data_IF_267115170368
#
_entry.id   IF_267115170368
#
_cell.length_a   1.000
_cell.length_b   1.000
_cell.length_c   1.000
_cell.angle_alpha   90.00
_cell.angle_beta   90.00
_cell.angle_gamma   90.00
#
_symmetry.space_group_name_H-M   'P 1'
#
loop_
_entity.id
_entity.type
_entity.pdbx_description
1 polymer ?
#
# COMPACT_ATOMS: atom_id res chain seq x y z
N UNK A 1 13.57 4.57 3.79
CA UNK A 1 13.43 5.46 4.89
C UNK A 1 12.64 3.86 5.81
N UNK A 2 12.21 4.11 6.85
CA UNK A 2 11.72 3.58 7.40
C UNK A 2 10.77 4.11 8.63
N UNK A 3 9.34 3.97 8.42
CA UNK A 3 8.20 4.12 9.03
C UNK A 3 7.94 3.24 10.17
N UNK A 4 8.02 4.25 11.53
CA UNK A 4 7.93 3.99 12.69
C UNK A 4 6.76 4.49 13.76
N UNK A 5 5.64 3.63 13.11
CA UNK A 5 4.03 4.30 13.74
C UNK A 5 4.18 4.15 15.04
N UNK A 6 4.58 3.22 15.97
CA UNK A 6 4.37 3.47 17.55
C UNK A 6 5.39 3.78 17.93
N UNK A 7 6.23 4.21 17.52
CA UNK A 7 7.51 5.30 17.67
C UNK A 7 7.68 6.35 19.12
N UNK A 8 8.02 6.30 20.55
CA UNK A 8 8.08 7.08 21.00
C UNK A 8 9.13 8.38 21.57
N UNK A 9 9.47 8.45 19.90
CA UNK A 9 10.45 9.43 19.34
C UNK A 9 10.02 10.54 19.15
N UNK A 10 8.68 10.60 18.48
CA UNK A 10 7.68 11.02 17.80
C UNK A 10 7.18 12.37 19.12
N UNK A 11 7.52 12.36 20.01
CA UNK A 11 6.65 13.70 21.03
C UNK A 11 6.94 12.83 22.15
N UNK A 12 6.50 13.75 23.47
CA UNK A 12 6.04 13.89 24.44
C UNK A 12 4.75 13.02 25.07
N UNK A 13 4.59 12.05 25.64
CA UNK A 13 3.02 11.08 25.52
C UNK A 13 2.85 10.22 24.25
N UNK A 14 3.03 9.04 24.49
CA UNK A 14 2.18 8.01 23.56
C UNK A 14 2.30 7.54 22.50
N UNK A 15 3.25 6.83 21.70
CA UNK A 15 3.70 6.21 20.45
C UNK A 15 2.69 6.79 19.49
N UNK A 16 3.96 7.80 19.02
CA UNK A 16 3.08 9.13 18.15
C UNK A 16 3.22 9.27 16.85
N UNK A 17 4.39 7.46 16.12
CA UNK A 17 4.91 7.74 15.46
C UNK A 17 6.05 8.74 14.66
N UNK A 18 7.18 7.72 14.02
CA UNK A 18 8.44 8.89 13.84
C UNK A 18 8.48 8.21 12.25
N UNK A 19 9.41 8.61 11.38
CA UNK A 19 10.10 8.38 9.95
C UNK A 19 11.29 8.44 10.16
N UNK A 20 12.07 7.61 9.83
CA UNK A 20 13.72 7.41 9.95
C UNK A 20 14.14 7.37 8.89
N UNK A 21 15.33 8.49 8.42
CA UNK A 21 15.82 8.74 7.11
C UNK A 21 17.06 8.09 7.18
N UNK A 22 17.64 7.31 6.40
CA UNK A 22 19.32 6.88 6.53
C UNK A 22 19.52 7.06 5.21
N UNK A 23 20.87 7.16 4.90
CA UNK A 23 21.65 7.55 3.71
C UNK A 23 22.97 6.33 3.85
N UNK A 24 22.94 6.31 2.48
CA UNK A 24 24.12 5.53 2.40
C UNK A 24 25.42 5.82 1.55
N UNK A 25 26.45 6.11 2.61
CA UNK A 25 27.84 6.37 2.06
C UNK A 25 28.34 5.99 1.73
N UNK A 26 28.12 4.74 0.75
CA UNK A 26 29.00 3.96 -0.09
C UNK A 26 29.23 2.41 0.91
N UNK A 27 29.72 2.08 2.23
CA UNK A 27 30.00 1.29 3.03
C UNK A 27 28.68 1.00 3.96
N UNK A 28 27.90 1.94 4.68
CA UNK A 28 26.62 2.05 5.51
C UNK A 28 25.95 2.73 5.51
N UNK A 29 24.52 2.02 6.04
CA UNK A 29 23.60 3.16 6.48
C UNK A 29 24.11 3.98 7.54
N UNK A 30 23.73 5.28 7.35
CA UNK A 30 23.71 6.02 8.46
C UNK A 30 22.22 6.72 8.64
N UNK A 31 21.59 7.43 9.81
CA UNK A 31 20.52 7.82 9.74
C UNK A 31 21.31 9.70 10.21
N UNK A 32 20.48 9.81 8.95
CA UNK A 32 20.45 11.17 8.40
C UNK A 32 19.43 12.40 9.12
N UNK A 33 18.37 12.24 8.91
CA UNK A 33 17.50 12.59 9.60
C UNK A 33 16.02 11.92 10.64
N UNK A 34 15.67 12.39 11.81
CA UNK A 34 14.14 12.03 12.29
C UNK A 34 13.19 12.48 11.70
N UNK A 35 12.06 12.31 10.91
CA UNK A 35 10.88 13.12 10.96
C UNK A 35 9.58 12.52 12.11
N UNK A 36 9.05 13.65 12.61
CA UNK A 36 7.86 13.47 13.69
C UNK A 36 6.78 14.35 13.77
N UNK A 37 5.51 13.94 13.69
CA UNK A 37 4.43 14.71 13.80
C UNK A 37 3.98 15.72 14.49
N UNK A 38 4.07 14.98 15.90
CA UNK A 38 3.64 14.24 16.67
C UNK A 38 1.95 13.69 17.02
N UNK A 39 1.60 13.08 15.83
CA UNK A 39 0.38 12.25 15.57
C UNK A 39 0.46 10.71 15.63
N UNK A 40 -0.46 10.36 16.19
CA UNK A 40 -0.50 8.78 16.04
C UNK A 40 -0.60 8.28 14.73
N UNK A 41 0.31 6.80 14.74
CA UNK A 41 0.72 6.26 13.17
C UNK A 41 1.39 7.06 12.60
N UNK A 42 2.02 8.56 12.70
CA UNK A 42 3.00 8.51 11.76
C UNK A 42 4.42 7.76 11.25
N UNK A 43 4.16 7.72 9.93
CA UNK A 43 5.05 6.57 9.37
C UNK A 43 4.25 5.79 9.54
N UNK A 44 2.93 5.41 9.59
CA UNK A 44 2.08 3.99 8.92
C UNK A 44 2.58 3.71 7.83
N UNK A 45 2.33 4.50 6.73
CA UNK A 45 3.14 4.01 5.30
C UNK A 45 3.57 5.40 4.78
N UNK A 46 4.63 5.39 3.89
CA UNK A 46 5.14 5.74 3.12
C UNK A 46 5.46 5.88 1.56
N UNK A 47 5.23 7.14 1.23
CA UNK A 47 5.30 6.58 -0.73
C UNK A 47 6.77 8.27 -0.63
N UNK A 48 7.90 8.08 -1.75
CA UNK A 48 8.52 8.69 -1.87
C UNK A 48 8.32 8.65 -4.01
N UNK A 49 8.62 10.21 -4.39
CA UNK A 49 8.58 10.25 -5.55
C UNK A 49 9.48 11.19 -5.68
N UNK A 50 10.93 11.43 -6.48
CA UNK A 50 12.03 12.08 -6.54
C UNK A 50 12.31 13.35 -5.26
N UNK A 51 11.89 14.37 -5.04
CA UNK A 51 12.28 15.12 -3.87
C UNK A 51 10.94 15.11 -3.43
N UNK A 52 9.99 14.30 -3.24
CA UNK A 52 8.75 14.94 -2.73
C UNK A 52 8.19 13.43 -1.66
N UNK A 53 7.48 13.80 -0.97
CA UNK A 53 7.24 12.27 0.08
C UNK A 53 5.88 12.71 0.47
N UNK A 54 5.50 11.57 0.84
CA UNK A 54 4.18 11.45 1.55
C UNK A 54 4.11 10.83 2.85
N UNK A 55 3.76 11.18 4.06
CA UNK A 55 3.96 10.27 4.75
C UNK A 55 2.04 9.84 5.62
N UNK A 56 1.49 8.71 6.10
CA UNK A 56 0.28 8.59 6.18
C UNK A 56 0.56 8.43 7.76
N UNK A 57 -0.85 8.48 8.57
CA UNK A 57 -1.10 9.18 10.14
C UNK A 57 -2.49 8.46 10.39
N UNK A 58 -3.10 7.42 9.98
CA UNK A 58 -4.34 7.09 9.91
C UNK A 58 -5.27 7.10 11.12
N UNK A 59 -4.57 7.33 12.62
CA UNK A 59 -5.36 7.31 13.31
C UNK A 59 -5.30 8.95 14.12
N UNK A 60 -4.78 10.19 13.20
CA UNK A 60 -4.68 11.30 13.88
C UNK A 60 -6.09 11.69 14.19
N UNK A 61 -6.49 12.06 15.41
CA UNK A 61 -7.33 12.65 16.30
C UNK A 61 -7.77 14.40 15.75
N UNK A 62 -8.63 14.75 14.50
CA UNK A 62 -9.43 15.74 14.42
C UNK A 62 -10.11 15.96 15.07
N UNK A 63 -10.87 17.46 14.73
CA UNK A 63 -12.18 17.75 15.50
C UNK A 63 -13.21 17.30 14.97
N UNK A 64 -14.20 16.73 15.45
CA UNK A 64 -15.15 15.88 15.10
C UNK A 64 -15.22 14.83 14.86
N UNK A 65 -13.88 14.09 15.18
CA UNK A 65 -13.46 12.02 14.50
C UNK A 65 -12.45 11.84 15.41
N UNK A 66 -12.45 10.82 15.67
CA UNK A 66 -11.18 10.75 16.47
C UNK A 66 -10.33 9.53 15.70
N UNK A 67 -10.79 9.32 14.37
CA UNK A 67 -10.14 8.53 13.53
C UNK A 67 -9.85 8.97 12.18
N UNK A 68 -10.14 10.62 12.14
CA UNK A 68 -9.95 11.07 10.55
C UNK A 68 -8.90 10.61 9.90
N UNK A 69 -7.78 10.81 10.76
CA UNK A 69 -6.35 10.18 9.55
C UNK A 69 -5.64 11.93 9.25
N UNK A 70 -4.50 11.52 8.58
CA UNK A 70 -3.78 12.48 8.03
C UNK A 70 -2.57 11.95 7.51
N UNK A 71 -2.57 13.08 6.09
CA UNK A 71 -1.05 12.98 5.31
C UNK A 71 -0.28 13.90 5.24
N UNK A 72 0.88 13.82 5.38
CA UNK A 72 2.00 14.89 5.63
C UNK A 72 2.91 14.97 4.17
N UNK A 73 2.67 15.97 3.72
CA UNK A 73 3.96 16.03 2.38
C UNK A 73 5.16 16.86 2.98
N UNK A 74 5.87 16.30 2.35
CA UNK A 74 7.95 16.74 3.09
C UNK A 74 8.07 17.07 1.52
N UNK A 75 9.33 17.70 0.90
CA UNK A 75 10.25 18.13 0.20
C UNK A 75 11.58 17.96 0.88
N UNK A 76 12.16 17.29 -0.39
CA UNK A 76 13.78 17.36 -0.15
C UNK A 76 14.43 18.45 -0.77
N UNK A 77 14.58 19.43 0.34
CA UNK A 77 15.03 20.70 0.27
C UNK A 77 16.89 20.74 0.62
N UNK A 78 17.71 20.91 -0.34
CA UNK A 78 19.42 20.91 0.16
C UNK A 78 19.57 19.23 0.97
N UNK A 79 19.08 18.17 0.90
CA UNK A 79 19.45 16.64 1.59
C UNK A 79 18.81 17.00 2.83
N UNK A 80 18.13 17.80 3.48
CA UNK A 80 16.47 18.20 4.16
C UNK A 80 15.43 17.60 3.86
N UNK A 81 14.56 16.82 4.52
CA UNK A 81 13.56 16.76 4.11
C UNK A 81 12.62 17.47 4.97
N UNK A 82 11.82 18.50 4.42
CA UNK A 82 11.09 20.11 5.27
C UNK A 82 9.52 19.53 4.86
N UNK A 83 8.83 19.42 5.77
CA UNK A 83 7.25 19.50 5.82
C UNK A 83 6.79 20.52 5.13
N UNK A 84 5.93 20.71 3.70
CA UNK A 84 5.33 21.29 2.85
C UNK A 84 4.16 21.56 3.34
N UNK A 85 3.82 20.81 3.30
CA UNK A 85 1.81 20.40 3.44
C UNK A 85 1.32 19.79 4.16
N UNK A 86 0.10 19.69 4.53
CA UNK A 86 -0.65 18.75 5.61
C UNK A 86 -2.14 18.32 4.94
N UNK A 87 -2.56 16.94 4.23
CA UNK A 87 -3.47 16.97 3.66
C UNK A 87 -4.79 16.39 4.62
N UNK A 88 -5.52 16.99 4.76
CA UNK A 88 -6.54 16.52 5.92
C UNK A 88 -8.02 16.04 5.22
N UNK A 89 -8.17 14.73 5.98
CA UNK A 89 -9.48 13.94 5.63
C UNK A 89 -10.96 15.06 5.49
N UNK A 90 -11.63 15.25 5.16
CA UNK A 90 -12.60 15.82 4.86
C UNK A 90 -13.62 15.93 6.30
N UNK A 91 -14.13 16.82 6.82
CA UNK A 91 -14.54 16.47 8.08
C UNK A 91 -16.02 15.88 7.76
N UNK A 92 -15.46 15.19 8.90
CA UNK A 92 -17.07 13.79 9.09
C UNK A 92 -16.37 12.51 9.56
N UNK A 93 -17.11 11.96 10.29
CA UNK A 93 -17.18 10.28 10.25
C UNK A 93 -17.08 9.59 8.99
N UNK A 94 -16.99 10.16 7.82
CA UNK A 94 -17.18 9.62 6.63
C UNK A 94 -15.67 9.31 6.04
N UNK A 95 -14.57 9.15 6.32
CA UNK A 95 -13.42 9.68 5.90
C UNK A 95 -12.28 8.26 6.94
N UNK A 96 -12.93 7.81 8.15
CA UNK A 96 -12.06 6.92 8.81
C UNK A 96 -10.74 6.07 8.33
N UNK A 97 -9.91 6.11 8.72
CA UNK A 97 -8.19 5.80 8.58
C UNK A 97 -7.97 6.58 7.09
N UNK A 98 -7.67 7.44 7.07
CA UNK A 98 -7.45 8.51 5.96
C UNK A 98 -5.55 8.49 6.28
N UNK A 99 -5.14 7.85 4.96
CA UNK A 99 -3.56 7.87 4.75
C UNK A 99 -3.05 6.59 5.72
N UNK A 100 -4.07 5.42 5.67
CA UNK A 100 -3.24 4.18 6.07
C UNK A 100 -2.77 3.50 4.72
N UNK A 101 -3.34 4.35 3.22
CA UNK A 101 -2.04 3.79 2.78
C UNK A 101 -1.66 5.14 1.49
N UNK A 102 -1.10 5.08 1.12
CA UNK A 102 -0.81 6.47 0.07
C UNK A 102 0.50 6.14 -1.12
N UNK A 103 0.20 6.34 -2.14
CA UNK A 103 1.32 6.44 -2.99
C UNK A 103 1.20 7.94 -3.89
N UNK A 104 2.53 8.17 -4.83
CA UNK A 104 2.98 9.20 -4.68
C UNK A 104 3.58 8.73 -6.54
N UNK A 105 2.89 9.96 -7.67
CA UNK A 105 3.41 9.90 -8.84
C UNK A 105 4.02 11.80 -8.95
N UNK A 106 4.55 12.39 -10.28
CA UNK A 106 5.47 13.35 -10.22
C UNK A 106 4.31 14.48 -10.09
N UNK A 107 3.35 14.36 -10.30
CA UNK A 107 1.64 15.13 -9.93
C UNK A 107 0.75 14.69 -9.10
N UNK A 108 0.64 13.37 -8.76
CA UNK A 108 -0.44 12.94 -8.32
C UNK A 108 -0.25 12.49 -7.15
N UNK A 109 -1.13 12.31 -6.05
CA UNK A 109 -0.73 11.66 -4.71
C UNK A 109 -2.62 11.16 -4.54
N UNK A 110 -2.31 9.76 -4.23
CA UNK A 110 -3.32 8.44 -4.31
C UNK A 110 -2.76 8.29 -2.51
N UNK A 111 -4.03 8.33 -2.24
CA UNK A 111 -4.54 8.25 -0.45
C UNK A 111 -5.46 7.77 -0.31
N UNK A 112 -5.41 5.98 0.44
CA UNK A 112 -6.84 5.68 1.39
C UNK A 112 -7.04 5.89 2.09
N UNK A 113 -8.57 5.43 2.45
CA UNK A 113 -9.21 5.79 3.67
C UNK A 113 -9.98 4.19 3.57
N UNK A 114 -9.74 3.22 3.91
CA UNK A 114 -10.81 1.71 3.95
C UNK A 114 -11.38 1.56 5.01
N UNK A 115 -11.55 2.48 6.07
CA UNK A 115 -12.26 2.29 6.86
C UNK A 115 -13.77 3.59 6.44
N UNK A 116 -13.14 3.94 5.63
CA UNK A 116 -14.54 5.17 4.94
C UNK A 116 -15.91 4.38 4.89
N UNK A 117 -16.88 5.28 4.97
CA UNK A 117 -18.52 4.77 5.38
C UNK A 117 -19.31 5.61 4.46
N UNK A 118 -18.88 6.52 3.37
CA UNK A 118 -19.52 7.05 2.81
C UNK A 118 -20.97 6.26 1.95
N UNK A 119 -20.14 4.99 1.55
CA UNK A 119 -21.20 4.15 0.72
C UNK A 119 -21.31 2.99 0.93
N UNK A 120 -21.62 2.95 2.68
CA UNK A 120 -21.88 1.63 3.29
C UNK A 120 -20.49 1.14 4.61
N UNK A 121 -21.05 0.86 5.90
CA UNK A 121 -19.86 0.86 6.60
C UNK A 121 -18.73 -0.35 6.19
N UNK A 122 -17.51 0.48 6.36
CA UNK A 122 -16.30 0.43 6.09
C UNK A 122 -16.28 -0.26 5.01
N UNK A 123 -16.92 0.39 3.74
CA UNK A 123 -16.92 0.25 2.17
C UNK A 123 -15.63 0.48 1.88
N UNK A 124 -15.19 1.48 2.25
CA UNK A 124 -13.52 2.30 2.07
C UNK A 124 -13.68 3.49 0.76
N UNK A 125 -12.94 3.66 0.29
CA UNK A 125 -12.70 5.05 -0.42
C UNK A 125 -11.32 5.00 -0.74
N UNK A 126 -11.03 6.04 -1.99
CA UNK A 126 -9.50 6.53 -2.06
C UNK A 126 -9.74 8.09 -2.42
N UNK A 127 -9.21 8.84 -2.29
CA UNK A 127 -9.02 10.04 -2.60
C UNK A 127 -7.71 10.59 -3.53
N UNK A 128 -7.60 10.62 -4.17
CA UNK A 128 -7.01 11.60 -5.51
C UNK A 128 -6.64 13.06 -5.10
N UNK A 129 -5.59 13.63 -5.45
CA UNK A 129 -5.19 14.65 -5.52
C UNK A 129 -4.06 15.25 -6.18
N UNK A 130 -4.14 16.03 -7.06
CA UNK A 130 -3.53 17.17 -8.00
C UNK A 130 -2.33 18.21 -7.72
N UNK A 131 -1.22 17.94 -7.97
CA UNK A 131 -0.63 19.01 -7.64
C UNK A 131 -0.20 20.36 -8.77
N UNK A 132 -1.24 21.35 -8.27
CA UNK A 132 -1.46 22.33 -9.41
C UNK A 132 -0.77 23.88 -8.65
N UNK A 133 -0.13 24.23 -9.63
CA UNK A 133 0.90 25.14 -8.84
C UNK A 133 1.69 25.18 -7.88
N UNK A 134 1.86 24.31 -7.06
CA UNK A 134 2.86 23.91 -5.93
C UNK A 134 1.68 23.77 -4.91
N UNK A 135 0.33 23.38 -5.57
CA UNK A 135 -0.81 23.50 -4.27
C UNK A 135 -1.64 22.10 -4.59
N UNK A 136 -0.96 20.72 -3.48
CA UNK A 136 -2.13 19.71 -3.44
C UNK A 136 -3.92 20.45 -3.55
N UNK A 137 -4.55 19.77 -4.91
CA UNK A 137 -5.63 20.15 -4.46
C UNK A 137 -6.57 18.38 -4.79
N UNK A 138 -7.57 18.56 -3.82
CA UNK A 138 -8.05 17.07 -3.71
C UNK A 138 -8.92 17.23 -5.39
N UNK A 139 -9.20 16.20 -6.36
CA UNK A 139 -9.75 16.38 -7.63
C UNK A 139 -10.88 15.12 -7.61
N UNK A 140 -10.49 14.12 -7.14
CA UNK A 140 -11.86 13.35 -6.53
C UNK A 140 -11.80 11.99 -5.65
N UNK A 141 -12.70 11.72 -5.02
CA UNK A 141 -13.20 10.69 -3.88
C UNK A 141 -13.86 9.56 -4.71
N UNK A 142 -12.57 8.31 -4.77
CA UNK A 142 -12.91 7.19 -5.91
C UNK A 142 -13.68 6.28 -4.56
N UNK A 143 -14.50 5.73 -5.10
CA UNK A 143 -15.40 4.25 -4.72
C UNK A 143 -15.25 3.26 -6.07
N UNK A 144 -15.10 2.12 -5.85
CA UNK A 144 -15.44 0.86 -6.27
C UNK A 144 -16.93 1.39 -6.69
N UNK A 145 -17.55 0.92 -8.09
CA UNK A 145 -18.81 0.81 -8.66
C UNK A 145 -19.91 -0.11 -8.22
N UNK A 146 -19.37 -0.97 -7.23
CA UNK A 146 -20.08 -1.82 -6.39
C UNK A 146 -19.72 -1.94 -4.99
N UNK A 147 -20.09 -1.22 -4.27
CA UNK A 147 -19.86 -0.55 -2.78
C UNK A 147 -20.28 -1.54 -2.27
N UNK A 148 -19.98 -2.50 -1.19
CA UNK A 148 -20.41 -3.32 0.21
C UNK A 148 -19.67 -2.36 1.10
N UNK A 149 -20.63 -3.08 2.35
CA UNK A 149 -20.22 -3.10 3.66
C UNK A 149 -18.62 -4.34 3.87
N UNK A 150 -17.69 -3.75 4.72
CA UNK A 150 -16.52 -4.15 5.05
C UNK A 150 -15.60 -5.44 3.76
N UNK A 151 -15.54 -4.24 2.69
CA UNK A 151 -15.04 -4.64 1.62
C UNK A 151 -13.81 -3.91 1.74
N UNK A 152 -13.47 -2.83 2.91
CA UNK A 152 -12.41 -2.33 2.87
C UNK A 152 -11.40 -1.72 1.56
N UNK A 153 -12.01 -1.19 0.47
CA UNK A 153 -11.70 -0.46 -0.93
C UNK A 153 -10.35 0.75 -0.32
N UNK A 154 -9.41 0.87 -0.56
CA UNK A 154 -8.27 1.67 -0.38
C UNK A 154 -6.94 0.91 0.62
N UNK A 155 -7.78 -0.13 1.19
CA UNK A 155 -6.86 -1.13 2.01
C UNK A 155 -5.35 -0.50 2.07
N UNK A 156 -4.88 -0.90 0.30
CA UNK A 156 -3.49 -0.60 -0.11
C UNK A 156 -3.35 0.36 -1.58
N UNK A 157 -2.94 1.03 -2.02
CA UNK A 157 -2.96 2.42 -2.93
C UNK A 157 -1.74 2.29 -3.94
N UNK A 158 -2.28 1.68 -5.07
CA UNK A 158 -1.04 2.31 -5.56
C UNK A 158 -1.43 3.30 -7.28
N UNK A 159 -0.35 4.12 -7.64
CA UNK A 159 -0.38 5.12 -8.69
C UNK A 159 0.89 5.37 -9.20
N UNK A 160 0.93 4.90 -10.91
CA UNK A 160 1.72 5.35 -11.66
C UNK A 160 1.40 6.12 -12.68
N UNK A 161 1.45 7.08 -13.01
CA UNK A 161 1.31 8.23 -13.81
C UNK A 161 -0.10 8.08 -13.67
N UNK A 162 -0.33 7.59 -14.92
CA UNK A 162 -1.93 7.88 -15.40
C UNK A 162 -2.70 6.48 -15.11
N UNK A 163 -1.95 5.47 -14.36
CA UNK A 163 -2.74 4.04 -14.03
C UNK A 163 -2.89 4.39 -12.42
N UNK A 164 -3.84 4.24 -11.82
CA UNK A 164 -4.10 3.55 -10.63
C UNK A 164 -4.70 2.56 -10.27
N UNK A 165 -4.43 1.88 -8.88
CA UNK A 165 -4.73 0.32 -8.45
C UNK A 165 -5.29 0.57 -7.05
N UNK A 166 -6.43 -0.13 -6.94
CA UNK A 166 -6.75 0.01 -5.36
C UNK A 166 -7.36 -0.94 -4.79
N UNK A 167 -7.09 -1.85 -3.48
CA UNK A 167 -7.18 -3.51 -3.47
C UNK A 167 -8.48 -2.60 -1.65
N UNK A 168 -8.95 -3.80 -2.03
CA UNK A 168 -10.01 -4.10 -1.57
C UNK A 168 -10.29 -5.64 -0.84
N UNK A 169 -9.31 -6.19 0.12
CA UNK A 169 -8.69 -6.79 0.60
C UNK A 169 -9.97 -7.99 1.13
N UNK A 170 -11.08 -7.40 1.21
CA UNK A 170 -12.42 -8.37 1.61
C UNK A 170 -13.48 -8.03 0.97
N UNK A 171 -13.49 -7.91 -0.46
CA UNK A 171 -14.49 -7.88 -1.24
C UNK A 171 -15.07 -9.07 -1.13
N UNK A 172 -16.46 -9.21 -1.26
CA UNK A 172 -17.14 -10.50 -1.18
C UNK A 172 -17.88 -10.69 -2.72
N UNK A 173 -18.35 -11.86 -3.22
CA UNK A 173 -18.79 -12.16 -4.29
C UNK A 173 -19.87 -13.49 -3.84
N UNK A 174 -20.88 -13.68 -4.57
CA UNK A 174 -21.86 -14.54 -4.58
C UNK A 174 -21.46 -16.06 -3.86
N UNK A 175 -20.36 -16.16 -3.92
CA UNK A 175 -20.12 -17.85 -3.63
C UNK A 175 -18.42 -17.68 -2.94
N UNK A 176 -18.16 -16.49 -2.69
CA UNK A 176 -16.77 -16.60 -2.29
C UNK A 176 -16.52 -15.24 -1.01
N UNK A 177 -16.43 -15.59 -0.13
CA UNK A 177 -16.16 -14.73 1.25
C UNK A 177 -14.89 -13.79 1.24
N UNK A 178 -14.66 -12.75 1.77
CA UNK A 178 -13.11 -12.15 1.83
C UNK A 178 -12.09 -12.84 0.70
N UNK A 179 -12.79 -13.23 -0.83
CA UNK A 179 -11.73 -13.49 -1.80
C UNK A 179 -10.68 -12.01 -2.11
N UNK A 180 -11.72 -10.84 -1.83
CA UNK A 180 -10.64 -9.88 -2.08
C UNK A 180 -10.88 -9.49 -3.44
N UNK A 181 -10.62 -8.49 -3.61
CA UNK A 181 -10.36 -7.55 -5.26
C UNK A 181 -9.37 -6.53 -5.06
N UNK A 182 -8.42 -6.16 -6.27
CA UNK A 182 -8.60 -4.90 -7.09
C UNK A 182 -9.04 -4.30 -7.96
N UNK A 183 -8.68 -2.99 -7.60
CA UNK A 183 -9.68 -2.21 -9.05
C UNK A 183 -8.60 -1.08 -9.51
N UNK A 184 -8.63 -1.19 -11.00
CA UNK A 184 -7.73 -0.29 -12.06
C UNK A 184 -8.47 0.54 -12.63
N UNK A 185 -8.11 1.81 -12.33
CA UNK A 185 -8.31 2.94 -13.31
C UNK A 185 -7.28 3.23 -13.94
N UNK A 186 -7.33 4.09 -14.93
CA UNK A 186 -7.40 4.66 -16.49
C UNK A 186 -7.31 6.54 -16.29
N UNK A 187 -6.48 7.43 -16.29
CA UNK A 187 -6.79 8.34 -16.63
C UNK A 187 -7.05 8.93 -18.09
N UNK A 188 -7.82 9.35 -18.78
CA UNK A 188 -8.03 9.15 -20.28
C UNK A 188 -7.59 11.03 -20.50
N UNK A 189 -7.07 11.76 -20.24
CA UNK A 189 -6.62 13.32 -20.28
C UNK A 189 -7.62 13.86 -19.82
N UNK A 190 -8.99 13.37 -19.05
CA UNK A 190 -9.84 14.44 -18.52
C UNK A 190 -10.44 13.56 -17.14
N UNK A 191 -10.87 12.48 -17.27
CA UNK A 191 -11.21 11.84 -16.16
C UNK A 191 -11.03 10.90 -15.97
N UNK A 192 -10.50 10.20 -14.45
CA UNK A 192 -10.19 8.83 -13.93
C UNK A 192 -11.26 8.08 -13.80
N UNK A 193 -11.69 6.78 -15.38
CA UNK A 193 -12.32 5.33 -15.14
C UNK A 193 -11.76 4.48 -14.85
N UNK A 194 -12.67 3.41 -14.01
CA UNK A 194 -12.69 2.03 -13.48
C UNK A 194 -12.61 0.96 -15.34
N UNK A 195 -11.31 0.92 -15.33
CA UNK A 195 -10.99 0.07 -16.30
C UNK A 195 -11.10 -1.71 -16.30
N UNK A 196 -10.89 -1.97 -15.06
CA UNK A 196 -11.28 -3.45 -14.68
C UNK A 196 -10.97 -3.65 -12.97
N UNK A 197 -12.17 -4.63 -12.74
CA UNK A 197 -12.09 -5.66 -11.11
C UNK A 197 -11.34 -6.38 -11.28
N UNK A 198 -10.30 -6.59 -11.20
CA UNK A 198 -9.37 -7.73 -10.99
C UNK A 198 -9.58 -8.99 -9.63
N UNK A 199 -9.60 -10.15 -10.08
CA UNK A 199 -9.66 -11.05 -9.06
C UNK A 199 -8.70 -11.72 -9.76
N UNK A 200 -8.22 -13.20 -8.59
CA UNK A 200 -7.65 -14.11 -8.63
C UNK A 200 -8.25 -15.25 -9.72
N UNK A 201 -7.63 -15.63 -11.02
CA UNK A 201 -8.29 -16.67 -11.65
C UNK A 201 -8.57 -18.02 -10.74
N UNK A 202 -8.04 -18.24 -9.70
CA UNK A 202 -8.35 -19.45 -8.57
C UNK A 202 -9.25 -19.00 -7.73
N UNK A 203 -10.30 -18.72 -7.64
CA UNK A 203 -11.55 -18.22 -6.65
C UNK A 203 -11.80 -19.16 -5.48
N UNK A 204 -11.13 -18.63 -4.13
CA UNK A 204 -11.63 -19.36 -2.77
C UNK A 204 -11.35 -18.19 -2.26
N UNK A 205 -12.32 -18.87 -1.01
CA UNK A 205 -12.07 -18.15 0.32
C UNK A 205 -11.23 -17.85 1.09
N UNK A 206 -11.33 -16.39 1.35
CA UNK A 206 -9.91 -15.69 2.53
C UNK A 206 -9.51 -15.83 1.93
N UNK A 207 -8.67 -15.37 0.66
CA UNK A 207 -7.45 -15.36 -0.01
C UNK A 207 -6.89 -13.32 0.72
N UNK A 208 -7.74 -12.84 0.65
CA UNK A 208 -7.72 -11.43 1.06
C UNK A 208 -6.87 -11.00 0.04
N UNK A 209 -7.26 -11.16 -1.46
CA UNK A 209 -6.23 -11.14 -2.52
C UNK A 209 -6.74 -8.87 -2.60
N UNK A 210 -5.39 -8.62 -3.09
CA UNK A 210 -5.75 -7.15 -3.09
C UNK A 210 -5.54 -6.72 -1.96
N UNK A 211 -4.85 -6.73 -0.75
CA UNK A 211 -4.17 -6.85 0.51
C UNK A 211 -3.00 -6.01 0.46
N UNK A 212 -2.26 -6.27 -1.22
CA UNK A 212 -1.22 -5.62 -0.91
C UNK A 212 -1.03 -5.37 -2.90
N UNK A 213 -0.81 -4.43 -2.89
CA UNK A 213 -0.63 -3.90 -4.73
C UNK A 213 0.69 -2.97 -4.75
N UNK A 214 1.20 -3.56 -5.49
CA UNK A 214 2.80 -2.49 -6.25
C UNK A 214 2.24 -2.56 -8.34
N UNK A 215 2.50 -1.16 -7.93
CA UNK A 215 2.63 -0.88 -9.71
C UNK A 215 3.96 -0.10 -10.22
N UNK A 216 4.57 -0.88 -11.78
CA UNK A 216 5.47 -0.45 -11.62
C UNK A 216 5.10 -0.54 -13.42
N UNK A 217 4.54 0.30 -14.32
CA UNK A 217 4.45 0.45 -15.82
C UNK A 217 3.31 -0.20 -16.41
N UNK A 218 3.88 -1.23 -16.93
CA UNK A 218 2.94 -2.84 -17.17
C UNK A 218 2.62 -4.12 -16.57
N UNK A 219 3.46 -3.95 -15.32
CA UNK A 219 3.70 -4.64 -14.34
C UNK A 219 2.55 -4.79 -12.91
N UNK A 220 1.70 -5.38 -12.65
CA UNK A 220 1.03 -4.94 -11.36
C UNK A 220 1.15 -6.41 -10.51
N UNK A 221 1.17 -6.35 -9.15
CA UNK A 221 1.81 -7.54 -8.06
C UNK A 221 0.83 -7.02 -7.19
N UNK A 222 -0.02 -8.37 -6.92
CA UNK A 222 -1.10 -8.15 -5.89
C UNK A 222 -0.65 -9.17 -4.96
N UNK A 223 -1.24 -8.76 -3.48
CA UNK A 223 -1.00 -10.05 -2.72
C UNK A 223 -2.02 -10.46 -2.05
N UNK A 224 -2.44 -11.95 -1.98
CA UNK A 224 -3.00 -12.40 -1.11
C UNK A 224 -2.62 -13.28 0.08
N UNK A 225 -2.08 -12.31 1.15
CA UNK A 225 -1.60 -12.97 2.02
C UNK A 225 -1.88 -14.28 3.48
N UNK A 226 -3.29 -14.76 2.64
CA UNK A 226 -3.99 -15.98 3.41
C UNK A 226 -4.25 -16.91 2.02
N UNK A 227 -3.73 -17.00 0.85
CA UNK A 227 -4.21 -18.43 -0.18
C UNK A 227 -3.63 -19.23 1.00
N UNK A 228 -4.27 -20.41 0.44
CA UNK A 228 -4.05 -21.66 0.69
C UNK A 228 -3.52 -22.84 0.18
N UNK A 229 -3.22 -22.58 -1.15
CA UNK A 229 -2.75 -23.30 -2.11
C UNK A 229 -1.84 -24.73 -1.62
N UNK A 230 -0.48 -23.88 -1.13
CA UNK A 230 0.93 -24.59 -0.99
C UNK A 230 0.78 -25.22 0.79
N UNK A 231 -0.09 -24.18 1.59
CA UNK A 231 -0.25 -24.41 3.50
C UNK A 231 -1.09 -23.75 3.58
N UNK A 232 -2.35 -23.76 4.25
CA UNK A 232 -3.04 -23.18 4.93
C UNK A 232 -2.57 -21.75 5.74
N UNK A 233 -2.90 -20.24 4.84
CA UNK A 233 -2.26 -19.61 4.93
C UNK A 233 -1.12 -18.92 4.95
N UNK A 234 -0.30 -19.82 4.10
CA UNK A 234 1.13 -19.64 3.50
C UNK A 234 0.90 -18.43 3.00
N UNK A 235 -0.39 -18.25 2.28
CA UNK A 235 0.36 -17.06 1.56
C UNK A 235 0.26 -17.02 -0.18
N UNK A 236 0.36 -16.35 -1.41
CA UNK A 236 0.84 -15.77 -2.21
C UNK A 236 1.02 -14.75 -3.16
N UNK A 237 1.18 -14.07 -4.08
CA UNK A 237 1.79 -12.92 -4.60
C UNK A 237 1.14 -13.60 -6.36
N UNK A 238 0.31 -12.55 -7.08
CA UNK A 238 -0.17 -12.71 -8.31
C UNK A 238 0.39 -11.49 -8.93
N UNK A 239 1.24 -12.02 -10.41
CA UNK A 239 1.92 -10.94 -11.57
C UNK A 239 0.38 -10.96 -12.22
N UNK A 240 0.49 -9.46 -12.92
CA UNK A 240 -0.88 -9.07 -14.13
C UNK A 240 0.30 -8.26 -14.69
N UNK A 241 -0.20 -8.75 -15.92
CA UNK A 241 0.77 -8.02 -17.51
C UNK A 241 -0.43 -7.13 -17.74
N UNK A 242 -0.60 -6.19 -18.35
CA UNK A 242 -1.11 -4.73 -19.04
C UNK A 242 -1.25 -5.42 -20.45
N UNK A 243 -2.28 -5.75 -21.32
CA UNK A 243 -2.07 -6.32 -22.65
C UNK A 243 -3.51 -5.91 -22.68
N UNK A 244 -3.46 -5.10 -24.03
CA UNK A 244 -4.73 -4.67 -24.86
C UNK A 244 -5.62 -3.87 -24.16
N UNK A 245 -4.61 -3.00 -23.17
CA UNK A 245 -5.33 -2.21 -21.98
C UNK A 245 -6.46 -2.75 -20.94
N UNK A 246 -6.17 -4.29 -20.92
CA UNK A 246 -6.49 -5.36 -19.62
C UNK A 246 -5.45 -5.43 -18.96
N UNK A 247 -5.43 -5.68 -17.90
CA UNK A 247 -5.01 -6.33 -17.03
C UNK A 247 -4.61 -7.88 -16.77
N UNK A 248 -4.33 -9.04 -17.13
CA UNK A 248 -3.91 -10.54 -17.38
C UNK A 248 -2.86 -10.84 -16.57
N UNK A 249 -3.61 -12.11 -15.62
CA UNK A 249 -2.83 -12.98 -14.93
C UNK A 249 -1.63 -13.55 -15.88
N UNK A 250 -0.63 -13.34 -15.65
CA UNK A 250 0.56 -13.91 -15.93
C UNK A 250 1.40 -15.08 -15.28
N UNK A 251 1.21 -15.04 -13.73
CA UNK A 251 2.09 -15.59 -12.92
C UNK A 251 1.49 -15.76 -11.61
N UNK A 252 1.63 -16.98 -11.00
CA UNK A 252 1.47 -16.60 -9.55
C UNK A 252 2.62 -17.18 -8.85
N UNK A 253 3.20 -16.58 -7.70
CA UNK A 253 4.17 -16.74 -7.13
C UNK A 253 4.01 -17.26 -5.49
N UNK A 254 5.03 -17.88 -4.69
CA UNK A 254 4.72 -18.38 -3.47
C UNK A 254 6.22 -18.59 -2.83
N UNK A 255 6.40 -18.01 -1.49
CA UNK A 255 7.92 -18.29 -0.73
C UNK A 255 8.54 -19.80 -1.00
N UNK A 256 9.79 -19.95 -1.77
CA UNK A 256 10.03 -21.09 -1.78
C UNK A 256 10.42 -21.87 -0.54
N UNK A 257 9.93 -21.65 0.56
CA UNK A 257 9.72 -22.12 2.00
C UNK A 257 8.31 -21.92 2.91
N UNK A 258 7.23 -22.20 1.82
CA UNK A 258 6.13 -21.78 1.73
C UNK A 258 5.56 -22.83 3.01
N UNK A 259 5.19 -22.47 4.40
CA UNK A 259 4.96 -22.86 5.32
C UNK A 259 3.37 -22.76 6.08
N UNK A 260 2.87 -23.53 6.91
CA UNK A 260 1.61 -23.04 7.35
C UNK A 260 1.29 -21.56 8.05
N UNK A 261 0.64 -20.52 7.62
CA UNK A 261 0.74 -19.05 8.94
C UNK A 261 1.51 -18.11 8.14
N UNK A 262 2.42 -18.16 6.99
CA UNK A 262 3.63 -17.03 6.74
C UNK A 262 3.46 -16.05 6.22
N UNK A 263 2.17 -16.17 5.79
CA UNK A 263 1.24 -14.89 4.82
C UNK A 263 2.50 -14.60 3.89
N UNK A 264 2.69 -15.00 3.02
CA UNK A 264 3.50 -14.47 1.72
C UNK A 264 2.76 -13.66 1.39
N UNK A 265 3.05 -12.25 0.86
CA UNK A 265 2.18 -11.41 -0.26
C UNK A 265 1.69 -10.30 0.94
N UNK A 266 2.03 -10.51 2.03
CA UNK A 266 1.21 -9.56 3.50
C UNK A 266 1.78 -7.90 3.05
N UNK A 267 3.21 -7.59 2.05
CA UNK A 267 3.51 -6.11 1.47
C UNK A 267 4.26 -6.97 0.26
N UNK A 268 4.48 -5.63 -0.82
CA UNK A 268 5.00 -5.93 -1.91
C UNK A 268 5.48 -4.56 -1.83
N UNK A 269 6.49 -5.14 -3.14
CA UNK A 269 7.21 -3.56 -3.52
C UNK A 269 8.25 -3.92 -5.04
N UNK A 270 7.52 -3.08 -5.69
CA UNK A 270 8.50 -3.38 -7.29
C UNK A 270 9.18 -1.70 -7.57
N UNK A 271 10.74 -2.24 -7.57
CA UNK A 271 11.50 -1.04 -8.04
C UNK A 271 11.40 -0.68 -9.67
N UNK A 272 11.44 0.18 -9.96
CA UNK A 272 12.20 0.51 -11.90
C UNK A 272 13.24 -0.26 -12.13
N UNK A 273 13.63 -1.06 -11.93
CA UNK A 273 14.69 -1.66 -12.07
C UNK A 273 14.10 -3.46 -12.20
N UNK A 274 12.96 -3.64 -11.95
CA UNK A 274 12.33 -5.03 -11.97
C UNK A 274 12.52 -6.04 -11.25
N UNK A 275 12.85 -5.14 -10.18
CA UNK A 275 13.26 -6.27 -8.37
C UNK A 275 11.73 -6.18 -8.58
N UNK A 276 11.28 -6.99 -7.76
CA UNK A 276 9.82 -7.43 -6.60
C UNK A 276 10.49 -8.06 -5.43
N UNK A 277 10.13 -7.23 -4.55
CA UNK A 277 10.36 -7.69 -2.75
C UNK A 277 8.48 -8.02 -2.29
N UNK A 278 8.76 -9.60 -1.62
CA UNK A 278 7.90 -9.97 -1.09
C UNK A 278 8.18 -10.38 0.69
N UNK A 279 7.27 -10.03 1.35
CA UNK A 279 7.48 -9.90 2.44
C UNK A 279 6.22 -11.31 2.97
N UNK A 280 6.93 -12.21 3.96
CA UNK A 280 5.95 -13.38 4.65
C UNK A 280 6.35 -13.12 6.36
N UNK A 281 5.31 -12.32 6.73
CA UNK A 281 5.25 -11.56 8.51
C UNK A 281 5.48 -12.34 9.29
N UNK A 282 5.07 -13.58 9.40
CA UNK A 282 5.03 -14.50 10.32
C UNK A 282 5.77 -15.71 10.12
N UNK A 283 6.96 -15.96 9.16
CA UNK A 283 7.73 -16.91 8.20
C UNK A 283 8.17 -17.08 9.79
N UNK A 284 8.34 -18.48 10.06
CA UNK A 284 8.77 -19.15 11.61
C UNK A 284 9.89 -20.40 11.68
N UNK A 285 11.11 -19.89 10.38
CA UNK A 285 12.08 -21.23 10.13
C UNK A 285 13.48 -20.46 11.04
N UNK A 286 13.34 -19.11 11.64
CA UNK A 286 14.57 -18.77 12.28
C UNK A 286 13.52 -18.01 13.64
N UNK A 287 12.80 -18.72 14.12
CA UNK A 287 11.98 -18.62 15.32
C UNK A 287 10.25 -17.65 15.35
N UNK A 288 9.91 -17.64 16.00
CA UNK A 288 8.08 -18.07 16.02
C UNK A 288 8.33 -16.53 15.19
N UNK A 289 7.21 -16.38 14.49
CA UNK A 289 7.49 -15.16 13.86
C UNK A 289 8.39 -14.07 13.48
N UNK A 290 9.48 -14.86 13.13
CA UNK A 290 10.82 -14.58 12.48
C UNK A 290 10.40 -13.39 11.75
N UNK A 291 9.70 -13.75 10.99
CA UNK A 291 9.34 -12.85 9.59
C UNK A 291 10.54 -13.19 8.40
N UNK A 292 10.33 -13.16 6.92
CA UNK A 292 10.99 -13.29 5.99
C UNK A 292 10.70 -12.33 4.84
N UNK A 293 11.78 -12.03 4.04
CA UNK A 293 11.54 -11.06 2.78
C UNK A 293 12.11 -11.72 1.94
N UNK A 294 11.60 -11.98 0.50
CA UNK A 294 11.88 -12.72 -0.81
C UNK A 294 11.75 -11.14 -1.59
N UNK A 295 12.89 -12.27 -2.62
CA UNK A 295 13.41 -10.56 -4.11
C UNK A 295 13.55 -11.94 -4.94
N UNK A 296 12.78 -11.28 -5.71
CA UNK A 296 12.55 -11.77 -7.22
C UNK A 296 12.79 -10.76 -8.45
N UNK A 297 13.74 -11.48 -9.32
CA UNK A 297 13.78 -10.79 -10.55
C UNK A 297 12.30 -10.73 -11.33
N UNK A 298 11.73 -9.61 -11.82
CA UNK A 298 10.84 -9.55 -12.71
C UNK A 298 11.44 -9.88 -14.31
N UNK A 299 11.20 -10.79 -15.04
CA UNK A 299 11.65 -10.82 -16.59
C UNK A 299 10.14 -10.77 -17.21
N UNK A 300 10.57 -9.99 -18.51
CA UNK A 300 9.07 -10.45 -19.44
C UNK A 300 8.64 -11.86 -19.28
N UNK A 301 8.26 -12.06 -18.90
CA UNK A 301 7.19 -13.56 -18.98
C UNK A 301 7.73 -14.68 -18.22
N UNK A 302 8.89 -13.89 -16.88
CA UNK A 302 9.34 -15.14 -15.71
C UNK A 302 9.84 -14.04 -14.77
N UNK A 303 9.69 -14.91 -13.44
CA UNK A 303 9.92 -14.55 -12.22
C UNK A 303 11.07 -15.28 -11.55
N UNK A 304 12.06 -15.01 -11.51
CA UNK A 304 13.44 -15.44 -11.18
C UNK A 304 13.49 -15.12 -9.62
N UNK A 305 13.36 -15.93 -8.47
CA UNK A 305 13.30 -16.06 -7.18
C UNK A 305 15.27 -15.72 -7.88
N UNK A 306 15.83 -14.48 -6.67
CA UNK A 306 17.25 -14.20 -6.33
C UNK A 306 17.70 -14.58 -4.87
N UNK A 307 16.76 -14.56 -3.69
CA UNK A 307 17.25 -14.51 -2.81
C UNK A 307 16.38 -13.94 -1.36
N UNK A 308 16.00 -14.59 -0.31
CA UNK A 308 15.60 -14.21 1.11
C UNK A 308 16.66 -13.39 2.40
N UNK A 309 15.76 -12.54 2.50
CA UNK A 309 16.09 -12.21 3.97
C UNK A 309 15.43 -12.49 5.24
N UNK A 310 16.18 -12.94 5.79
CA UNK A 310 15.24 -13.37 7.57
C UNK A 310 15.58 -12.55 8.65
N UNK A 311 15.07 -12.37 9.57
CA UNK A 311 15.47 -12.32 11.10
C UNK A 311 16.36 -12.77 11.37
N UNK A 312 17.85 -12.41 11.62
CA UNK A 312 19.09 -12.99 12.63
C UNK A 312 18.42 -12.50 14.22
N UNK A 313 18.45 -13.53 14.87
CA UNK A 313 17.93 -12.91 16.32
C UNK A 313 18.75 -12.26 16.66
#
# INVERSE_FOLDING_TARGET
>A
MIGAPYSRRGGLGHRKGAVYIYLFNGINWVENQILASGYKHFGFDISINGDKMLIGAPETIEIGSDKAGSVFVYENINSVWVETDHLLAPIGNQSEWFGSSVSLSDTWALIGSPSDNTNGYRAGAAQLYHLINGIWVEDIKIFPADPAANDYFGDDVAIDNNKIVIGAHRKQFTNYSRLGAVFAYNFDGNLWQQQQKIMPSDLTDNKYFGSAVALNGETLMIGAQSDGELANGSGAAYQFSLSNDQWVESNKIFAPDAAQGDQFGYALDISSADKLIVSAIHDDDHGPQSGAVHIYQLNVGDLIYQNSFESNQ
#
